data_IF_361125642805
#
_entry.id   IF_361125642805
#
_cell.length_a   1.000
_cell.length_b   1.000
_cell.length_c   1.000
_cell.angle_alpha   90.00
_cell.angle_beta   90.00
_cell.angle_gamma   90.00
#
_symmetry.space_group_name_H-M   'P 1'
#
loop_
_entity.id
_entity.type
_entity.pdbx_description
1 polymer ?
#
# COMPACT_ATOMS: atom_id res chain seq x y z
N UNK A 1 3.84 -5.84 15.43
CA UNK A 1 4.91 -6.15 15.57
C UNK A 1 6.05 -5.58 15.38
N UNK A 2 6.10 -4.83 14.38
CA UNK A 2 6.92 -3.66 14.10
C UNK A 2 7.43 -2.63 15.42
N UNK A 3 6.68 -2.14 15.95
CA UNK A 3 7.24 -1.48 17.01
C UNK A 3 7.99 -2.19 18.73
N UNK A 4 7.75 -3.50 18.62
CA UNK A 4 8.27 -4.27 19.37
C UNK A 4 9.49 -4.66 18.85
N UNK A 5 9.78 -4.57 17.35
CA UNK A 5 11.06 -4.74 16.92
C UNK A 5 11.76 -3.69 17.20
N UNK A 6 11.81 -2.19 16.90
CA UNK A 6 11.93 -1.32 16.78
C UNK A 6 12.40 -1.23 18.61
N UNK A 7 11.20 -1.40 19.56
CA UNK A 7 11.99 -1.11 20.80
C UNK A 7 13.06 -2.03 21.11
N UNK A 8 13.16 -3.40 20.46
CA UNK A 8 14.21 -4.36 20.77
C UNK A 8 15.09 -3.88 20.48
N UNK A 9 15.42 -3.50 19.34
CA UNK A 9 16.51 -2.86 18.55
C UNK A 9 17.10 -1.80 19.45
N UNK A 10 16.67 -0.73 19.84
CA UNK A 10 16.69 0.86 20.41
C UNK A 10 17.43 0.01 22.16
N UNK A 11 17.07 -1.20 22.64
CA UNK A 11 16.98 -0.95 24.12
C UNK A 11 18.29 -2.24 23.94
N UNK A 12 18.31 -2.83 22.74
CA UNK A 12 19.52 -4.00 22.90
C UNK A 12 18.69 -5.51 23.16
N UNK A 13 17.51 -5.39 23.39
CA UNK A 13 16.59 -6.61 24.22
C UNK A 13 16.36 -7.66 23.30
N UNK A 14 16.48 -8.75 23.42
CA UNK A 14 16.47 -10.28 22.84
C UNK A 14 15.37 -10.26 22.05
N UNK A 15 15.12 -10.74 20.84
CA UNK A 15 14.12 -11.18 20.01
C UNK A 15 13.87 -12.63 19.80
N UNK A 16 14.13 -12.98 21.21
CA UNK A 16 14.25 -14.89 21.82
C UNK A 16 12.86 -14.86 21.70
N UNK A 17 11.69 -13.88 21.95
CA UNK A 17 10.49 -14.33 22.07
C UNK A 17 9.79 -14.54 20.77
N UNK A 18 10.49 -13.96 19.38
CA UNK A 18 9.86 -14.97 18.20
C UNK A 18 10.19 -15.91 18.12
N UNK A 19 11.51 -16.05 18.13
CA UNK A 19 12.09 -17.66 17.86
C UNK A 19 10.93 -18.40 18.66
N UNK A 20 11.15 -18.10 19.61
CA UNK A 20 10.33 -19.60 21.16
C UNK A 20 8.36 -19.43 20.34
N UNK A 21 7.83 -18.65 19.80
CA UNK A 21 6.73 -18.36 19.01
C UNK A 21 6.91 -19.18 17.49
N UNK A 22 7.80 -19.31 17.07
CA UNK A 22 8.04 -19.96 15.87
C UNK A 22 8.49 -21.22 16.27
N UNK A 23 8.97 -21.93 17.13
CA UNK A 23 9.45 -23.03 17.46
C UNK A 23 7.61 -23.26 17.86
N UNK A 24 7.03 -22.92 18.90
CA UNK A 24 5.80 -23.23 19.39
C UNK A 24 5.11 -24.16 18.37
N UNK A 25 4.73 -22.66 17.00
CA UNK A 25 3.97 -23.30 16.03
C UNK A 25 4.31 -24.23 15.06
N UNK A 26 5.60 -24.52 15.18
CA UNK A 26 6.27 -25.92 14.44
C UNK A 26 6.15 -27.37 15.23
N UNK A 27 6.08 -26.59 16.60
CA UNK A 27 5.70 -28.21 17.58
C UNK A 27 4.30 -28.29 17.45
N UNK A 28 3.32 -27.68 17.00
CA UNK A 28 2.30 -27.48 17.35
C UNK A 28 1.55 -28.60 16.27
N UNK A 29 2.40 -29.01 15.06
CA UNK A 29 1.70 -29.95 13.83
C UNK A 29 0.20 -29.13 12.55
N UNK A 30 1.00 -27.97 13.31
CA UNK A 30 -0.47 -27.03 11.73
C UNK A 30 -1.81 -26.35 13.15
N UNK A 31 -1.47 -26.88 14.71
CA UNK A 31 -2.52 -26.34 15.29
C UNK A 31 -2.39 -24.58 15.93
N UNK A 32 -0.95 -24.14 15.82
CA UNK A 32 -0.93 -23.13 15.74
C UNK A 32 -0.26 -22.17 14.34
N UNK A 33 -0.76 -21.12 14.09
CA UNK A 33 -0.23 -20.22 12.85
C UNK A 33 0.16 -18.99 13.65
N UNK A 34 1.89 -18.26 13.63
CA UNK A 34 1.56 -17.07 14.04
C UNK A 34 1.71 -16.51 12.47
N UNK A 35 1.05 -15.16 12.85
CA UNK A 35 0.87 -14.25 11.23
C UNK A 35 2.17 -12.71 11.86
N UNK A 36 3.02 -12.58 11.61
CA UNK A 36 3.67 -11.24 11.45
C UNK A 36 3.31 -10.26 10.83
N UNK A 37 2.36 -9.00 10.90
CA UNK A 37 2.63 -7.83 10.08
C UNK A 37 3.84 -7.07 10.21
N UNK A 38 4.31 -6.61 9.29
CA UNK A 38 5.58 -5.47 9.45
C UNK A 38 5.20 -4.67 8.40
N UNK A 39 5.90 -3.26 8.77
CA UNK A 39 5.80 -2.44 7.28
C UNK A 39 6.79 -2.13 6.36
N UNK A 40 8.31 -2.58 6.83
CA UNK A 40 9.30 -3.26 5.66
C UNK A 40 9.73 -3.87 6.31
N UNK A 41 10.90 -4.96 5.61
CA UNK A 41 11.32 -6.16 5.54
C UNK A 41 12.07 -5.90 6.66
N UNK A 42 11.74 -7.44 7.55
CA UNK A 42 12.96 -7.92 8.91
C UNK A 42 14.42 -6.99 8.49
N UNK A 43 14.96 -7.06 7.52
CA UNK A 43 16.06 -6.66 7.29
C UNK A 43 16.61 -4.91 7.35
N UNK A 44 15.37 -4.16 7.13
CA UNK A 44 15.52 -3.08 7.27
C UNK A 44 15.62 -2.89 8.76
N UNK A 45 14.38 -3.42 9.46
CA UNK A 45 14.60 -2.84 11.20
C UNK A 45 15.74 -3.28 11.65
N UNK A 46 16.49 -4.40 10.68
CA UNK A 46 17.82 -4.53 11.66
C UNK A 46 18.72 -4.10 10.93
N UNK A 47 18.81 -3.10 9.83
CA UNK A 47 19.99 -2.03 8.97
C UNK A 47 20.84 -1.26 10.16
N UNK A 48 20.17 -0.69 11.24
CA UNK A 48 20.91 0.05 12.02
C UNK A 48 21.31 -0.84 13.19
N UNK A 49 21.42 -2.12 13.44
CA UNK A 49 21.64 -2.78 14.55
C UNK A 49 23.45 -3.27 14.32
N UNK A 50 23.63 -3.67 15.91
CA UNK A 50 25.55 -4.01 15.89
C UNK A 50 25.26 -5.42 15.09
N UNK A 51 26.51 -5.71 14.24
CA UNK A 51 26.28 -7.38 13.75
C UNK A 51 25.93 -8.31 14.62
N UNK A 52 26.08 -8.53 15.96
CA UNK A 52 25.95 -9.59 16.57
C UNK A 52 24.17 -9.30 16.71
N UNK A 53 23.61 -8.59 16.33
CA UNK A 53 22.18 -8.72 17.16
C UNK A 53 21.59 -8.83 15.50
N UNK A 54 22.22 -8.58 14.50
CA UNK A 54 21.85 -8.35 13.07
C UNK A 54 21.87 -10.41 13.20
N UNK A 55 23.53 -10.44 13.17
CA UNK A 55 22.95 -12.30 13.03
C UNK A 55 21.27 -13.09 13.76
N UNK A 56 21.98 -12.88 15.19
CA UNK A 56 20.69 -13.30 16.15
C UNK A 56 19.40 -12.99 15.16
N UNK A 57 18.95 -12.04 14.94
CA UNK A 57 17.61 -11.62 13.59
C UNK A 57 17.63 -12.78 12.93
N UNK A 58 19.02 -12.88 12.10
CA UNK A 58 19.05 -13.74 10.46
C UNK A 58 18.64 -14.92 10.93
N UNK A 59 18.79 -15.43 12.36
CA UNK A 59 18.27 -16.82 12.86
C UNK A 59 16.67 -17.27 13.05
N UNK A 60 16.32 -15.82 13.62
CA UNK A 60 14.82 -15.37 13.89
C UNK A 60 13.99 -15.49 12.86
N UNK A 61 14.33 -14.67 11.76
CA UNK A 61 14.00 -14.33 10.08
C UNK A 61 13.51 -16.08 9.46
N UNK A 62 15.02 -16.71 9.55
CA UNK A 62 14.53 -17.71 8.92
C UNK A 62 13.91 -18.95 9.61
N UNK A 63 13.06 -18.73 10.34
CA UNK A 63 12.14 -19.79 11.61
C UNK A 63 10.85 -19.37 10.13
N UNK A 64 10.72 -18.28 9.81
CA UNK A 64 9.51 -17.49 8.97
C UNK A 64 9.24 -17.22 7.99
N UNK A 65 8.49 -17.58 7.23
CA UNK A 65 8.40 -17.73 5.57
C UNK A 65 7.36 -16.28 5.31
N UNK A 66 8.36 -15.46 4.64
CA UNK A 66 8.45 -14.20 4.39
C UNK A 66 7.50 -13.90 3.25
N UNK A 67 6.29 -13.07 3.03
CA UNK A 67 5.19 -13.08 2.79
C UNK A 67 5.40 -11.53 2.28
N UNK A 68 6.02 -11.06 0.92
CA UNK A 68 5.47 -9.74 0.30
C UNK A 68 4.48 -9.86 -0.05
N UNK A 69 3.73 -8.41 0.16
CA UNK A 69 2.26 -8.23 -0.44
C UNK A 69 2.88 -6.83 -1.17
N UNK A 70 3.45 -6.91 -2.26
CA UNK A 70 3.77 -6.09 -2.89
C UNK A 70 2.42 -5.72 -4.14
N UNK A 71 1.86 -4.70 -4.04
CA UNK A 71 1.15 -4.92 -4.73
C UNK A 71 1.51 -3.92 -6.14
N UNK A 72 0.65 -5.06 -7.78
CA UNK A 72 1.58 -4.72 -9.19
C UNK A 72 -0.06 -2.68 -9.57
N UNK A 73 0.50 -2.37 -10.06
CA UNK A 73 0.39 -0.84 -10.67
C UNK A 73 -1.36 -0.86 -10.97
N UNK A 74 -1.63 -2.40 -11.47
CA UNK A 74 -3.14 -2.93 -11.45
C UNK A 74 -3.89 -2.92 -10.84
N UNK A 75 -3.35 -3.99 -9.54
CA UNK A 75 -3.70 -4.08 -8.51
C UNK A 75 -4.18 -3.08 -7.52
N UNK A 76 -3.41 -2.23 -7.39
CA UNK A 76 -3.50 -0.74 -6.88
C UNK A 76 -5.02 0.06 -7.11
N UNK A 77 -4.73 0.12 -8.83
CA UNK A 77 -6.27 0.44 -9.58
C UNK A 77 -7.27 0.03 -9.38
N UNK A 78 -7.03 -1.07 -9.20
CA UNK A 78 -8.44 -2.11 -8.66
C UNK A 78 -9.13 -1.99 -6.91
N UNK A 79 -8.20 -1.77 -6.16
CA UNK A 79 -8.30 -1.40 -4.92
C UNK A 79 -8.87 0.25 -4.84
N UNK A 80 -8.40 1.30 -5.59
CA UNK A 80 -8.72 2.19 -5.35
C UNK A 80 -10.00 2.15 -6.44
N UNK A 81 -10.27 1.92 -7.29
CA UNK A 81 -11.53 1.62 -7.78
C UNK A 81 -12.94 0.84 -6.82
N UNK A 82 -12.15 -0.34 -6.11
CA UNK A 82 -13.19 -0.74 -5.36
C UNK A 82 -13.68 0.27 -4.22
N UNK A 83 -12.70 0.91 -3.83
CA UNK A 83 -12.94 2.14 -2.21
C UNK A 83 -13.96 2.77 -2.76
N UNK A 84 -13.60 3.41 -3.99
CA UNK A 84 -14.23 4.85 -4.34
C UNK A 84 -15.31 4.15 -5.07
N UNK A 85 -15.64 3.70 -5.89
CA UNK A 85 -16.82 2.86 -6.00
C UNK A 85 -17.66 3.84 -6.90
N UNK A 86 -17.16 4.73 -7.71
CA UNK A 86 -18.02 5.43 -8.42
C UNK A 86 -19.09 5.24 -9.64
N UNK A 87 -20.34 5.54 -9.82
CA UNK A 87 -20.95 5.09 -10.78
C UNK A 87 -21.15 6.67 -11.59
N UNK A 88 -20.51 7.59 -11.19
CA UNK A 88 -20.74 9.27 -11.51
C UNK A 88 -19.90 9.89 -12.47
N UNK A 89 -19.62 8.58 -13.45
CA UNK A 89 -18.33 9.54 -14.57
C UNK A 89 -18.78 9.76 -15.21
N UNK A 90 -17.98 11.01 -15.95
CA UNK A 90 -18.51 11.99 -17.12
C UNK A 90 -18.47 11.57 -17.85
N UNK A 91 -19.14 11.91 -19.25
CA UNK A 91 -18.55 11.28 -20.41
C UNK A 91 -17.22 11.81 -21.09
N UNK A 92 -16.98 13.22 -20.32
CA UNK A 92 -15.87 13.58 -20.60
C UNK A 92 -14.47 12.93 -19.40
N UNK A 93 -15.13 12.78 -18.49
CA UNK A 93 -13.92 11.79 -17.51
C UNK A 93 -13.58 10.41 -18.71
N UNK A 94 -14.77 9.89 -18.90
CA UNK A 94 -14.27 8.23 -19.57
C UNK A 94 -13.62 8.43 -20.49
N UNK A 95 -13.59 9.49 -21.65
CA UNK A 95 -12.97 10.05 -22.94
C UNK A 95 -11.48 10.56 -22.24
N UNK A 96 -11.30 10.75 -21.44
CA UNK A 96 -9.61 11.15 -20.49
C UNK A 96 -9.13 10.04 -20.21
N UNK A 97 -9.70 8.70 -19.48
CA UNK A 97 -9.40 7.45 -18.92
C UNK A 97 -8.91 6.82 -20.23
N UNK A 98 -9.56 6.85 -21.42
CA UNK A 98 -10.04 5.74 -22.65
C UNK A 98 -8.52 6.54 -23.33
N UNK A 99 -8.16 7.86 -23.38
CA UNK A 99 -6.77 8.20 -24.15
C UNK A 99 -5.58 7.93 -23.18
N UNK A 100 -5.90 7.88 -22.11
CA UNK A 100 -4.66 7.73 -20.59
C UNK A 100 -4.27 5.96 -21.17
N UNK A 101 -5.34 5.65 -21.16
CA UNK A 101 -5.21 3.77 -21.58
C UNK A 101 -4.56 3.23 -23.16
N UNK A 102 -4.99 3.90 -23.73
CA UNK A 102 -4.31 4.11 -24.94
C UNK A 102 -2.93 4.39 -25.19
N UNK A 103 -2.71 5.82 -24.77
CA UNK A 103 -0.84 5.85 -24.81
C UNK A 103 -0.43 4.60 -23.74
N UNK A 104 -0.42 4.54 -22.75
CA UNK A 104 -0.37 2.90 -21.82
C UNK A 104 0.18 1.59 -22.34
N UNK A 105 -1.46 1.77 -23.67
CA UNK A 105 -1.14 0.37 -23.88
C UNK A 105 -0.40 0.52 -25.55
N UNK A 106 0.23 1.78 -26.29
CA UNK A 106 1.31 1.68 -26.86
C UNK A 106 2.78 1.57 -26.36
N UNK A 107 2.97 2.40 -25.04
CA UNK A 107 4.17 1.80 -24.02
C UNK A 107 4.19 0.18 -23.70
N UNK A 108 3.56 -0.77 -24.29
CA UNK A 108 3.37 -1.74 -23.72
C UNK A 108 3.05 -1.80 -22.11
N UNK A 109 2.37 -0.85 -21.51
CA UNK A 109 2.49 -0.62 -19.98
C UNK A 109 1.16 -1.00 -19.86
N UNK A 110 0.05 -1.22 -20.56
CA UNK A 110 -1.26 -1.48 -20.08
C UNK A 110 -1.72 -2.92 -19.47
N UNK A 111 -2.36 -3.28 -18.77
CA UNK A 111 -1.88 -4.63 -17.79
C UNK A 111 -3.46 -5.46 -17.98
N UNK A 112 -3.92 -4.41 -17.85
CA UNK A 112 -5.55 -5.37 -19.07
C UNK A 112 -6.86 -4.82 -19.85
N UNK A 113 -7.61 -5.47 -20.84
CA UNK A 113 -8.44 -5.05 -20.97
C UNK A 113 -9.54 -3.94 -20.46
N UNK A 114 -9.99 -4.38 -19.08
CA UNK A 114 -10.88 -3.59 -18.36
C UNK A 114 -10.44 -2.22 -17.42
N UNK A 115 -8.86 -2.65 -17.76
CA UNK A 115 -8.32 -0.67 -17.01
C UNK A 115 -8.94 0.41 -17.37
N UNK A 116 -9.58 0.53 -18.26
CA UNK A 116 -10.25 1.74 -18.50
C UNK A 116 -11.87 1.78 -17.82
N UNK A 117 -12.02 1.07 -17.19
CA UNK A 117 -13.56 0.64 -16.17
C UNK A 117 -13.40 0.74 -14.89
N UNK A 118 -12.09 0.15 -14.89
CA UNK A 118 -11.33 0.35 -13.48
C UNK A 118 -10.87 1.67 -12.84
N UNK A 119 -10.16 2.53 -13.73
CA UNK A 119 -10.15 4.28 -14.13
C UNK A 119 -11.30 4.71 -14.02
N UNK A 120 -12.40 4.80 -14.48
CA UNK A 120 -13.67 4.93 -14.36
C UNK A 120 -14.37 5.07 -12.93
N UNK A 121 -14.09 3.49 -11.95
CA UNK A 121 -14.96 3.62 -11.37
C UNK A 121 -13.96 4.78 -10.40
N UNK A 122 -13.16 5.17 -10.46
CA UNK A 122 -11.99 5.84 -9.56
C UNK A 122 -12.48 7.68 -9.49
N UNK A 123 -13.52 7.52 -10.45
CA UNK A 123 -14.19 9.06 -10.58
C UNK A 123 -14.76 9.22 -8.79
N UNK A 124 -14.26 10.76 -8.50
CA UNK A 124 -13.64 12.17 -9.42
C UNK A 124 -11.97 12.47 -9.20
N UNK A 125 -11.42 10.97 -8.82
CA UNK A 125 -9.90 11.18 -8.71
C UNK A 125 -9.01 11.00 -10.75
N UNK A 126 -8.41 11.88 -10.61
CA UNK A 126 -7.89 12.21 -11.29
C UNK A 126 -6.85 11.17 -12.11
N UNK A 127 -7.21 10.05 -13.46
CA UNK A 127 -6.13 9.20 -13.85
C UNK A 127 -4.76 9.04 -13.30
N UNK A 128 -4.24 10.08 -14.07
CA UNK A 128 -2.62 10.02 -13.56
C UNK A 128 -2.30 10.32 -11.91
N UNK A 129 -3.43 11.04 -11.64
CA UNK A 129 -3.44 11.21 -9.85
C UNK A 129 -3.40 9.43 -9.40
N UNK A 130 -4.61 8.45 -9.70
CA UNK A 130 -4.54 7.28 -9.49
C UNK A 130 -3.35 6.31 -9.90
N UNK A 131 -2.73 6.86 -11.10
CA UNK A 131 -1.81 5.42 -11.69
C UNK A 131 -0.71 6.11 -11.26
N UNK A 132 -0.28 7.47 -10.80
CA UNK A 132 1.15 8.22 -9.74
C UNK A 132 0.89 7.51 -7.59
N UNK A 133 -0.74 7.72 -7.51
CA UNK A 133 -0.63 7.46 -5.86
C UNK A 133 -0.10 6.00 -5.59
N UNK A 134 -0.06 5.02 -6.15
CA UNK A 134 0.68 3.60 -5.66
C UNK A 134 2.27 4.36 -5.96
N UNK A 135 3.13 4.20 -6.47
CA UNK A 135 4.07 4.65 -6.87
C UNK A 135 4.86 5.84 -5.98
N UNK A 136 4.10 6.59 -5.72
CA UNK A 136 4.14 7.96 -5.00
C UNK A 136 4.12 7.34 -2.98
N UNK A 137 3.39 6.41 -2.75
CA UNK A 137 2.89 6.17 -1.28
C UNK A 137 4.27 4.57 -1.33
N UNK A 138 4.94 4.29 -2.04
CA UNK A 138 5.57 3.64 -1.73
C UNK A 138 7.19 3.92 -1.59
N UNK A 139 7.20 5.51 -1.96
CA UNK A 139 8.41 6.18 -1.97
C UNK A 139 8.33 7.12 -0.42
N UNK A 140 8.83 7.11 0.17
CA UNK A 140 9.29 7.31 1.66
C UNK A 140 9.77 9.43 1.43
N UNK A 141 8.40 9.33 1.20
CA UNK A 141 8.55 11.32 1.90
C UNK A 141 8.40 11.41 2.85
N UNK A 142 9.44 11.40 3.51
CA UNK A 142 9.29 12.12 5.16
C UNK A 142 9.08 10.88 6.20
N UNK A 143 8.77 11.17 7.42
CA UNK A 143 8.50 10.73 8.53
C UNK A 143 7.16 9.69 8.30
N UNK A 144 5.98 10.26 7.93
CA UNK A 144 5.04 9.24 7.35
C UNK A 144 4.48 9.37 5.93
N UNK A 145 4.44 7.88 5.81
CA UNK A 145 4.26 6.43 5.38
C UNK A 145 2.72 6.30 5.32
N UNK A 146 1.82 7.45 4.18
CA UNK A 146 0.76 7.38 4.43
C UNK A 146 -0.08 6.49 3.44
N UNK A 147 -0.65 5.45 3.46
CA UNK A 147 -1.12 4.11 2.84
C UNK A 147 -1.45 5.25 1.96
N UNK A 148 -2.16 4.50 0.93
CA UNK A 148 -3.05 4.48 -0.76
C UNK A 148 -3.96 4.98 0.42
N UNK A 149 -4.96 4.60 1.35
CA UNK A 149 -6.16 4.49 1.85
C UNK A 149 -6.47 6.08 2.30
N UNK A 150 -4.79 6.06 3.10
CA UNK A 150 -4.88 7.48 4.23
C UNK A 150 -4.92 8.85 3.28
N UNK A 151 -4.80 8.70 2.24
CA UNK A 151 -5.04 9.75 1.36
C UNK A 151 -6.23 9.85 0.95
N UNK A 152 -7.18 9.01 0.64
CA UNK A 152 -8.48 8.64 0.64
C UNK A 152 -9.40 9.51 1.73
N UNK A 153 -9.13 8.73 2.59
CA UNK A 153 -9.90 9.08 4.14
C UNK A 153 -9.50 10.48 5.03
N UNK A 154 -8.38 10.91 3.99
CA UNK A 154 -7.09 12.35 5.35
C UNK A 154 -8.62 13.37 5.49
N UNK A 155 -8.71 13.58 6.20
CA UNK A 155 -9.50 14.46 7.40
C UNK A 155 -9.07 16.39 7.34
N UNK A 156 -7.64 15.75 6.64
CA UNK A 156 -6.93 17.49 6.41
C UNK A 156 -7.59 18.46 5.55
N UNK A 157 -6.81 19.71 6.15
CA UNK A 157 -7.67 20.50 4.83
C UNK A 157 -7.65 20.57 3.82
N UNK A 158 -8.20 20.96 2.89
CA UNK A 158 -7.87 20.40 1.19
C UNK A 158 -7.22 18.86 1.05
N UNK A 159 -7.58 17.79 1.85
CA UNK A 159 -7.83 16.60 1.79
C UNK A 159 -8.33 16.10 0.23
N UNK A 160 -8.83 14.98 0.18
CA UNK A 160 -9.82 14.23 -0.70
C UNK A 160 -10.80 14.22 -0.89
N UNK A 161 -11.33 13.93 1.06
CA UNK A 161 -11.94 13.48 1.71
C UNK A 161 -13.21 15.11 1.60
N UNK A 162 -12.58 16.49 1.78
CA UNK A 162 -12.77 17.21 2.31
C UNK A 162 -13.17 18.13 0.74
N UNK A 163 -12.50 17.73 -0.23
CA UNK A 163 -12.39 18.19 -1.56
C UNK A 163 -14.68 17.47 -1.95
N UNK A 164 -14.44 16.52 -2.08
CA UNK A 164 -15.75 15.77 -2.01
C UNK A 164 -17.26 16.15 -1.50
N UNK A 165 -16.69 16.76 -0.50
CA UNK A 165 -17.96 17.90 0.71
C UNK A 165 -18.08 18.82 0.03
N UNK A 166 -17.09 19.92 -0.74
CA UNK A 166 -17.51 20.99 -1.84
C UNK A 166 -18.35 21.02 -2.57
N UNK A 167 -19.18 21.79 -2.70
CA UNK A 167 -20.52 22.36 -3.48
C UNK A 167 -20.24 22.44 -4.70
N UNK A 168 -18.73 23.06 -5.21
CA UNK A 168 -18.26 22.73 -6.41
C UNK A 168 -18.10 21.54 -7.43
N UNK A 169 -17.53 20.30 -6.55
CA UNK A 169 -17.74 19.13 -6.86
C UNK A 169 -18.38 18.67 -7.57
N UNK A 170 -20.12 19.15 -6.78
CA UNK A 170 -21.40 18.70 -7.27
C UNK A 170 -21.87 19.03 -8.75
N UNK A 171 -21.72 20.36 -8.73
CA UNK A 171 -22.54 21.17 -9.60
C UNK A 171 -21.16 21.22 -11.22
N UNK A 172 -20.01 20.72 -10.90
CA UNK A 172 -19.12 21.30 -12.02
C UNK A 172 -17.97 19.77 -12.21
N UNK A 173 -18.33 18.92 -12.24
CA UNK A 173 -17.57 17.61 -12.04
C UNK A 173 -16.68 17.41 -13.23
N UNK A 174 -15.91 18.33 -13.52
CA UNK A 174 -14.98 18.27 -14.62
C UNK A 174 -13.82 18.01 -13.73
N UNK A 175 -12.95 16.84 -13.90
CA UNK A 175 -11.68 17.39 -13.41
C UNK A 175 -10.37 18.05 -14.15
N UNK A 176 -10.16 19.58 -13.80
CA UNK A 176 -8.82 20.25 -14.03
C UNK A 176 -7.88 19.19 -14.51
#
# INVERSE_FOLDING_TARGET
>A
MGKLLEFSISNQEDVYIYQLLAEAATRSNGKLVFVGILHQTFQEYASNAIKKVKSEWAKVQGRFVDISLNLTGSEQIELLSKAINSKLATDTFCNVNTEVVRHLTELNRCPSDDFVNMLNACWPLNPIVALCLGPISRRSYGQNQRSLFSFLSSGEPLGFASYLSLTIYKENATPT
#
